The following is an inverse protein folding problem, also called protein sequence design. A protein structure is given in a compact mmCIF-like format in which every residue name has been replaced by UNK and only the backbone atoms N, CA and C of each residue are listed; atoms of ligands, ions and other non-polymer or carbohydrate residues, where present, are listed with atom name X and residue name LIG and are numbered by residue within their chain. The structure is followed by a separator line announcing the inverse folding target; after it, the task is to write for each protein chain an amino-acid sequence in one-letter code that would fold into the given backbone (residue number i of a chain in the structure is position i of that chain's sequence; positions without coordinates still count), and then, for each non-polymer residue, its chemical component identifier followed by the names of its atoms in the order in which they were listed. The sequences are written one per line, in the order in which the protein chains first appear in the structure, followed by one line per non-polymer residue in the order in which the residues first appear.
data_IF_588757295739
#
_entry.id   IF_588757295739
#
_cell.length_a   1.000
_cell.length_b   1.000
_cell.length_c   1.000
_cell.angle_alpha   90.00
_cell.angle_beta   90.00
_cell.angle_gamma   90.00
#
_symmetry.space_group_name_H-M   'P 1'
#
loop_
_entity.id
_entity.type
_entity.pdbx_description
1 polymer ?
#
# COMPACT_ATOMS: atom_id res chain seq x y z
N UNK A 1 -16.13 16.14 -5.76
CA UNK A 1 -15.08 15.36 -5.76
C UNK A 1 -14.82 14.93 -4.74
N UNK A 2 -14.70 13.85 -4.07
CA UNK A 2 -14.23 13.00 -2.93
C UNK A 2 -12.92 13.25 -1.87
N UNK A 3 -13.02 14.41 -1.01
CA UNK A 3 -11.73 13.97 -0.41
C UNK A 3 -10.92 13.28 0.13
N UNK A 4 -11.67 11.98 0.49
CA UNK A 4 -11.54 11.19 1.17
C UNK A 4 -10.48 9.92 -0.01
N UNK A 5 -11.17 10.01 -1.08
CA UNK A 5 -10.16 9.01 -2.07
C UNK A 5 -9.25 10.07 -2.46
N UNK A 6 -8.82 10.86 -2.62
CA UNK A 6 -8.19 11.90 -2.46
C UNK A 6 -6.97 11.45 -1.55
N UNK A 7 -7.36 11.82 -0.68
CA UNK A 7 -6.51 11.62 0.63
C UNK A 7 -5.76 10.31 0.53
N UNK A 8 -7.05 9.07 0.34
CA UNK A 8 -6.33 7.82 0.03
C UNK A 8 -5.50 7.52 -1.11
N UNK A 9 -5.53 8.14 -1.71
CA UNK A 9 -5.22 7.85 -3.16
C UNK A 9 -3.63 8.52 -2.98
N UNK A 10 -3.39 9.85 -2.17
CA UNK A 10 -2.29 10.57 -2.53
C UNK A 10 -1.48 10.16 -1.19
N UNK A 11 -1.88 9.24 0.27
CA UNK A 11 -0.97 8.39 0.80
C UNK A 11 -0.81 6.81 0.12
N UNK A 12 -1.37 6.59 -0.47
CA UNK A 12 -0.88 5.24 -1.32
C UNK A 12 0.17 5.34 -2.15
N UNK A 13 -0.16 7.05 -3.11
CA UNK A 13 1.49 7.60 -4.24
C UNK A 13 2.33 7.70 -2.96
N UNK A 14 2.19 7.88 -1.91
CA UNK A 14 3.00 8.15 -0.93
C UNK A 14 4.27 6.93 -0.57
N UNK A 15 3.56 6.28 -0.25
CA UNK A 15 3.57 4.59 -0.33
C UNK A 15 4.51 3.82 -1.52
N UNK A 16 4.19 4.48 -2.37
CA UNK A 16 4.69 3.47 -3.66
C UNK A 16 6.34 4.55 -3.59
N UNK A 17 5.86 6.16 -3.37
CA UNK A 17 7.41 6.35 -3.56
C UNK A 17 8.27 5.97 -2.38
N UNK A 18 7.84 5.90 -1.48
CA UNK A 18 8.55 5.08 -0.36
C UNK A 18 9.33 3.99 -0.58
N UNK A 19 8.26 2.66 -1.44
CA UNK A 19 9.39 1.47 -2.12
C UNK A 19 10.22 2.20 -3.11
N UNK A 20 9.79 3.01 -3.83
CA UNK A 20 10.74 3.28 -4.82
C UNK A 20 12.26 3.93 -4.08
N UNK A 21 12.43 4.68 -2.93
CA UNK A 21 12.85 4.62 -2.01
C UNK A 21 13.85 3.76 -1.84
N UNK A 22 13.19 2.51 -1.33
CA UNK A 22 13.80 1.32 -0.66
C UNK A 22 14.28 0.40 -2.00
N UNK A 23 14.30 0.82 -3.26
CA UNK A 23 14.87 0.56 -4.49
C UNK A 23 16.03 1.01 -4.59
N UNK A 24 15.97 2.60 -4.53
CA UNK A 24 17.25 3.42 -4.75
C UNK A 24 18.14 3.49 -4.07
N UNK A 25 18.03 3.67 -2.54
CA UNK A 25 18.73 3.66 -1.21
C UNK A 25 19.38 1.83 -0.95
N UNK A 26 18.32 1.01 -1.40
CA UNK A 26 18.94 -0.11 -1.10
C UNK A 26 18.62 -0.96 0.51
N UNK A 27 19.56 -1.76 0.53
CA UNK A 27 19.59 -2.28 1.67
C UNK A 27 19.69 -1.72 3.30
N UNK A 28 19.65 -0.09 3.49
CA UNK A 28 19.27 0.51 4.66
C UNK A 28 18.21 0.93 4.73
N UNK A 29 17.55 1.31 4.02
CA UNK A 29 16.04 1.55 3.36
C UNK A 29 15.19 0.35 3.81
N UNK A 30 15.70 -0.69 3.16
CA UNK A 30 14.85 -1.74 3.87
C UNK A 30 15.09 -2.70 4.72
N UNK A 31 15.76 -2.10 5.65
CA UNK A 31 15.88 -1.94 6.86
C UNK A 31 15.02 -1.23 7.83
N UNK A 32 15.45 0.22 7.27
CA UNK A 32 14.46 1.14 8.17
C UNK A 32 13.22 0.99 8.04
N UNK A 33 12.42 0.38 7.11
CA UNK A 33 10.90 -0.02 6.62
C UNK A 33 10.79 -1.01 6.90
N UNK A 34 11.69 -1.77 7.70
CA UNK A 34 11.26 -2.78 8.14
C UNK A 34 11.16 -4.21 7.31
N UNK A 35 11.58 -4.40 6.18
CA UNK A 35 11.87 -5.39 5.25
C UNK A 35 12.04 -6.47 5.07
N UNK A 36 12.78 -7.01 6.26
CA UNK A 36 12.86 -8.33 6.71
C UNK A 36 14.41 -8.06 6.54
N UNK A 37 15.63 -8.86 7.16
CA UNK A 37 17.21 -8.74 7.43
C UNK A 37 17.65 -9.59 5.72
N UNK A 38 16.72 -10.32 5.25
CA UNK A 38 17.05 -11.15 4.24
C UNK A 38 17.07 -10.78 2.90
N UNK A 39 15.93 -9.64 2.65
CA UNK A 39 15.67 -8.48 2.17
C UNK A 39 17.05 -7.89 1.84
N UNK A 40 17.26 -7.28 3.10
CA UNK A 40 18.34 -6.70 2.88
C UNK A 40 19.84 -6.78 2.34
N UNK A 41 19.97 -8.05 2.78
CA UNK A 41 20.85 -8.81 2.89
C UNK A 41 21.08 -9.09 1.08
N UNK A 42 20.12 -9.77 0.74
CA UNK A 42 20.00 -9.52 -0.67
C UNK A 42 20.64 -8.09 -1.52
N UNK A 43 19.89 -7.24 -1.50
CA UNK A 43 19.94 -5.83 -1.66
C UNK A 43 21.62 -5.87 -1.82
N UNK A 44 22.00 -5.57 -0.73
CA UNK A 44 23.51 -5.60 -0.27
C UNK A 44 24.62 -6.68 -1.11
N UNK A 45 24.29 -7.82 -1.58
CA UNK A 45 24.54 -8.61 -2.26
C UNK A 45 24.28 -8.90 -4.12
N UNK A 46 23.88 -7.33 -4.10
CA UNK A 46 23.71 -6.89 -5.88
C UNK A 46 22.20 -8.09 -6.34
N UNK A 47 21.37 -8.38 -5.40
CA UNK A 47 20.67 -9.24 -6.31
C UNK A 47 19.25 -8.49 -6.70
N UNK A 48 18.56 -9.05 -7.71
CA UNK A 48 17.45 -8.22 -8.49
C UNK A 48 16.43 -8.73 -7.77
N UNK A 49 16.59 -9.62 -6.66
CA UNK A 49 15.04 -10.05 -6.68
C UNK A 49 14.34 -9.31 -5.49
N UNK A 50 15.40 -8.68 -4.29
CA UNK A 50 14.25 -6.75 -3.55
C UNK A 50 14.37 -6.54 -4.11
N UNK A 51 14.21 -5.41 -5.42
CA UNK A 51 14.17 -4.94 -6.37
C UNK A 51 12.73 -5.05 -7.17
N UNK A 52 13.07 -6.26 -7.80
CA UNK A 52 11.87 -7.08 -8.68
C UNK A 52 10.66 -6.96 -7.86
N UNK A 53 10.34 -7.62 -6.43
CA UNK A 53 9.56 -7.49 -5.56
C UNK A 53 9.33 -6.09 -5.11
N UNK A 54 9.35 -5.44 -5.14
CA UNK A 54 9.43 -3.91 -4.78
C UNK A 54 9.26 -3.09 -5.48
N UNK A 55 8.94 -3.53 -6.81
CA UNK A 55 8.69 -2.74 -8.00
C UNK A 55 7.39 -3.18 -8.31
N UNK A 56 7.29 -4.79 -8.06
CA UNK A 56 5.57 -5.23 -8.02
C UNK A 56 4.72 -3.77 -7.18
N UNK A 57 5.42 -3.82 -5.68
CA UNK A 57 4.90 -3.51 -4.98
C UNK A 57 3.55 -2.24 -5.12
N UNK A 58 5.27 -1.46 -5.96
CA UNK A 58 5.37 0.14 -6.28
C UNK A 58 4.15 -0.15 -7.53
N UNK A 59 4.44 -0.62 -8.36
CA UNK A 59 2.95 -0.80 -9.65
C UNK A 59 1.68 -1.01 -8.98
N UNK A 60 0.98 -1.52 -8.05
CA UNK A 60 0.16 -2.47 -7.50
C UNK A 60 -0.22 -0.74 -6.36
N UNK A 61 0.66 -0.39 -5.63
CA UNK A 61 0.11 1.07 -5.28
C UNK A 61 -0.09 2.46 -5.70
N UNK A 62 0.54 2.50 -7.28
CA UNK A 62 0.29 3.48 -7.79
C UNK A 62 -0.82 3.20 -8.86
N UNK A 63 -0.95 1.90 -8.81
CA UNK A 63 -2.82 1.76 -9.74
C UNK A 63 -3.79 1.92 -9.08
N UNK A 64 -3.50 1.56 -7.14
CA UNK A 64 -4.65 2.56 -6.54
C UNK A 64 -4.63 3.27 -6.34
N UNK A 65 -3.95 3.97 -6.29
CA UNK A 65 -3.51 5.58 -6.07
C UNK A 65 -4.30 6.07 -7.34
N UNK A 66 -4.53 5.59 -8.84
CA UNK A 66 -4.90 6.26 -9.80
C UNK A 66 -6.46 5.72 -9.68
N UNK A 67 -6.41 4.77 -9.24
CA UNK A 67 -8.17 4.26 -9.02
C UNK A 67 -8.87 5.48 -8.18
N UNK A 68 -7.97 5.65 -7.05
CA UNK A 68 -8.60 6.04 -6.09
C UNK A 68 -8.88 8.16 -6.22
N UNK A 69 -8.23 8.62 -7.57
CA UNK A 69 -8.22 9.77 -8.10
C UNK A 69 -9.10 9.88 -9.03
N UNK A 70 -8.97 9.10 -9.90
CA UNK A 70 -10.18 8.77 -10.82
C UNK A 70 -11.62 8.37 -10.40
N UNK A 71 -11.66 8.35 -8.80
CA UNK A 71 -13.44 7.67 -8.19
C UNK A 71 -13.51 9.21 -7.26
N UNK A 72 -12.04 10.00 -7.19
CA UNK A 72 -12.49 11.20 -6.46
C UNK A 72 -13.18 12.24 -7.52
N UNK A 73 -12.72 11.68 -8.98
CA UNK A 73 -13.11 12.72 -10.35
C UNK A 73 -11.85 13.91 -10.27
N UNK A 74 -10.68 13.76 -9.74
CA UNK A 74 -9.04 14.16 -10.17
C UNK A 74 -8.68 13.88 -11.61
N UNK A 75 -9.16 12.79 -11.81
CA UNK A 75 -8.26 12.70 -13.51
C UNK A 75 -9.90 11.84 -14.18
N UNK A 76 -9.62 11.41 -15.28
CA UNK A 76 -10.70 10.58 -16.61
C UNK A 76 -10.81 9.42 -15.75
N UNK A 77 -12.48 9.05 -15.99
CA UNK A 77 -13.08 7.82 -15.49
C UNK A 77 -11.80 6.46 -16.30
N UNK A 78 -11.65 5.60 -15.14
CA UNK A 78 -10.77 4.73 -15.25
C UNK A 78 -12.33 3.37 -15.81
N UNK A 79 -11.73 2.10 -16.32
CA UNK A 79 -12.92 1.29 -16.27
C UNK A 79 -12.74 0.26 -14.75
N UNK A 80 -13.99 -0.22 -14.77
CA UNK A 80 -14.26 -1.22 -13.69
C UNK A 80 -14.11 -0.38 -12.27
N UNK A 81 -14.04 1.55 -12.25
CA UNK A 81 -13.79 1.99 -10.79
C UNK A 81 -14.23 1.62 -9.55
N UNK A 82 -15.74 0.78 -9.64
CA UNK A 82 -16.63 0.23 -8.20
C UNK A 82 -15.82 -1.13 -7.88
N UNK A 83 -15.53 -1.85 -8.87
CA UNK A 83 -15.12 -3.18 -8.39
C UNK A 83 -13.46 -3.68 -8.12
N UNK A 84 -12.62 -2.57 -8.33
CA UNK A 84 -11.54 -1.95 -8.29
C UNK A 84 -11.25 -1.43 -7.11
N UNK A 85 -12.44 -0.21 -6.63
CA UNK A 85 -11.96 -0.30 -5.25
C UNK A 85 -13.22 -0.91 -4.51
N UNK A 86 -13.85 -1.99 -4.39
CA UNK A 86 -14.27 -2.98 -3.66
C UNK A 86 -12.95 -4.16 -3.06
N UNK A 87 -12.05 -3.97 -4.39
CA UNK A 87 -10.98 -5.08 -4.15
C UNK A 87 -10.22 -4.55 -3.35
N UNK A 88 -9.85 -3.31 -3.58
CA UNK A 88 -8.38 -2.55 -2.87
C UNK A 88 -9.05 -2.35 -1.62
N UNK A 89 -9.86 -1.86 -0.94
CA UNK A 89 -10.65 -1.91 0.30
C UNK A 89 -10.42 -3.24 1.14
N UNK A 90 -10.82 -4.21 0.29
CA UNK A 90 -11.39 -5.49 1.48
C UNK A 90 -9.65 -5.71 1.13
N UNK A 91 -8.38 -5.44 0.43
CA UNK A 91 -7.22 -6.27 0.66
C UNK A 91 -6.57 -5.14 1.73
N UNK A 92 -6.63 -4.08 1.82
CA UNK A 92 -6.37 -2.99 2.76
C UNK A 92 -6.92 -2.91 4.11
N UNK A 93 -8.15 -3.63 4.48
CA UNK A 93 -8.64 -4.31 5.49
C UNK A 93 -8.80 -5.34 5.88
N UNK A 94 -8.16 -6.36 4.85
CA UNK A 94 -7.72 -7.90 5.33
C UNK A 94 -6.78 -7.64 5.60
N UNK A 95 -5.41 -6.91 5.02
CA UNK A 95 -4.00 -6.68 5.45
C UNK A 95 -4.01 -6.20 6.50
N UNK A 96 -4.67 -5.45 6.94
CA UNK A 96 -4.54 -4.04 8.00
C UNK A 96 -5.22 -5.25 9.46
N UNK A 97 -6.24 -5.87 9.51
CA UNK A 97 -6.38 -6.73 10.49
C UNK A 97 -5.69 -8.20 10.39
N UNK A 98 -5.67 -8.27 9.27
CA UNK A 98 -4.20 -9.81 9.55
C UNK A 98 -2.86 -9.75 10.08
N UNK A 99 -2.66 -8.24 9.90
CA UNK A 99 -1.56 -7.96 10.89
C UNK A 99 -1.17 -8.11 12.06
N UNK A 100 -2.38 -7.82 12.52
CA UNK A 100 -2.59 -7.75 14.25
C UNK A 100 -1.82 -8.98 14.62
N UNK A 101 -2.57 -9.98 14.23
CA UNK A 101 -2.05 -11.25 14.26
C UNK A 101 -0.83 -12.10 14.61
N UNK A 102 0.38 -11.17 13.70
CA UNK A 102 1.63 -11.73 13.76
C UNK A 102 2.31 -10.62 14.44
N UNK A 103 1.92 -9.71 15.39
CA UNK A 103 2.47 -8.95 16.43
C UNK A 103 3.14 -10.22 17.49
N UNK A 104 2.67 -10.71 17.78
CA UNK A 104 2.87 -11.63 19.20
C UNK A 104 3.76 -13.23 18.38
N UNK A 105 3.32 -13.56 17.04
CA UNK A 105 4.43 -14.12 16.50
C UNK A 105 4.56 -13.72 15.18
N UNK A 106 6.12 -13.08 15.16
CA UNK A 106 6.42 -12.35 13.77
C UNK A 106 6.61 -13.38 13.00
N UNK A 107 6.32 -12.90 11.36
CA UNK A 107 6.39 -14.06 10.20
C UNK A 107 7.26 -13.09 9.43
N UNK A 108 8.73 -13.37 10.01
CA UNK A 108 9.98 -13.23 8.67
C UNK A 108 10.00 -11.02 8.83
N UNK A 109 9.29 -10.56 9.80
CA UNK A 109 9.14 -9.04 9.74
C UNK A 109 9.14 -9.09 11.71
N UNK A 110 9.74 -7.13 12.05
CA UNK A 110 9.30 -7.63 13.37
C UNK A 110 8.42 -7.19 13.65
N UNK A 111 7.58 -6.97 15.29
CA UNK A 111 6.69 -6.90 15.83
C UNK A 111 6.54 -5.42 15.52
N UNK A 112 7.37 -4.78 15.24
CA UNK A 112 6.86 -3.00 14.82
C UNK A 112 6.54 -2.92 13.64
N UNK A 113 7.19 -3.86 12.87
CA UNK A 113 6.67 -3.88 11.24
C UNK A 113 5.56 -3.98 10.93
N UNK A 114 4.86 -4.93 11.92
CA UNK A 114 3.25 -5.70 11.95
C UNK A 114 2.12 -4.51 12.09
N UNK A 115 2.58 -4.16 13.66
CA UNK A 115 2.17 -3.12 14.01
C UNK A 115 1.53 -1.94 13.25
N UNK A 116 2.85 -1.09 12.45
CA UNK A 116 2.78 -0.02 11.93
C UNK A 116 2.26 0.07 10.94
N UNK A 117 2.44 -0.97 10.12
CA UNK A 117 1.94 -0.91 8.34
C UNK A 117 0.52 -1.73 8.78
N UNK A 118 0.27 -2.11 9.64
CA UNK A 118 -0.78 -2.66 10.03
C UNK A 118 -2.30 -1.40 10.25
N UNK A 119 -1.66 -0.61 11.14
CA UNK A 119 -2.25 0.28 11.20
C UNK A 119 -2.29 1.87 9.74
N UNK A 120 -1.34 1.64 9.55
CA UNK A 120 -1.31 2.70 7.78
C UNK A 120 -2.41 2.04 6.81
N UNK A 121 -2.17 0.42 6.70
CA UNK A 121 -2.95 -0.33 5.66
C UNK A 121 -4.59 -0.24 6.28
N UNK A 122 -4.98 -0.19 7.43
CA UNK A 122 -6.20 -0.46 8.20
C UNK A 122 -6.60 1.56 8.16
N UNK A 123 -6.06 2.27 8.40
CA UNK A 123 -6.48 3.89 8.23
C UNK A 123 -6.69 3.75 6.54
N UNK A 124 -5.51 3.42 5.61
CA UNK A 124 -5.96 3.36 3.70
C UNK A 124 -7.37 2.82 3.93
N UNK A 125 -7.46 1.42 4.28
CA UNK A 125 -9.05 0.74 3.76
C UNK A 125 -10.09 1.84 4.71
N UNK A 126 -9.91 1.95 5.67
CA UNK A 126 -11.12 3.00 5.96
C UNK A 126 -11.46 3.94 5.38
N UNK A 127 -10.26 4.78 4.98
CA UNK A 127 -10.56 6.12 4.44
C UNK A 127 -11.00 5.48 2.53
N UNK A 128 -10.85 4.70 2.20
CA UNK A 128 -11.40 3.93 0.69
C UNK A 128 -12.72 3.66 1.10
N UNK A 129 -12.94 2.99 1.87
CA UNK A 129 -14.38 2.53 2.60
C UNK A 129 -15.23 3.72 2.77
N UNK A 130 -14.45 4.42 3.66
CA UNK A 130 -15.93 5.82 3.54
C UNK A 130 -16.02 6.51 2.22
N UNK A 131 -14.64 6.49 1.33
CA UNK A 131 -15.26 7.28 0.47
C UNK A 131 -15.68 6.63 -0.63
N UNK A 132 -15.84 5.08 -1.14
CA UNK A 132 -16.40 4.26 -1.94
C UNK A 132 -18.03 4.31 -1.33
N UNK A 133 -18.34 4.61 -0.36
CA UNK A 133 -20.04 4.37 0.05
C UNK A 133 -20.50 5.92 -0.58
N UNK A 134 -19.15 7.06 -0.20
CA UNK A 134 -19.80 8.22 -0.31
C UNK A 134 -20.29 8.30 -2.18
N UNK A 135 -19.24 8.07 -3.20
CA UNK A 135 -19.60 7.80 -3.92
C UNK A 135 -19.83 6.66 -4.92
N UNK A 136 -20.66 5.92 -3.61
CA UNK A 136 -21.62 4.89 -4.48
C UNK A 136 -22.36 4.78 -5.77
N UNK A 137 -23.42 5.76 -5.48
CA UNK A 137 -24.26 5.93 -6.74
C UNK A 137 -23.98 6.81 -8.05
N UNK A 138 -22.72 7.54 -7.59
CA UNK A 138 -21.98 7.90 -8.62
C UNK A 138 -21.00 7.15 -9.74
N UNK A 139 -20.62 6.43 -9.25
CA UNK A 139 -19.42 5.50 -9.44
C UNK A 139 -20.57 4.01 -10.28
#
# INVERSE_FOLDING_TARGET
MNILLVVAGALSALAALAHIGCIYFGASWYRFFGAGEQMAIMAEQGSLRPTIITSVIVLVLSIWSLYAFSAAGLIGKLPLIRTALIIITAIYLLRGVAGFFFISNPLGRSPEFWFWSSAICLSLGLLHLIGLKQQWASL
#
